data_IF_922825874372
#
_entry.id   IF_922825874372
#
_cell.length_a   1.000
_cell.length_b   1.000
_cell.length_c   1.000
_cell.angle_alpha   90.00
_cell.angle_beta   90.00
_cell.angle_gamma   90.00
#
_symmetry.space_group_name_H-M   'P 1'
#
loop_
_entity.id
_entity.type
_entity.pdbx_description
1 polymer ?
#
# COMPACT_ATOMS: atom_id res chain seq x y z
N UNK A 1 -25.52 -47.22 11.37
CA UNK A 1 -24.08 -48.58 11.74
C UNK A 1 -23.06 -48.31 11.28
N UNK A 2 -22.06 -48.84 12.02
CA UNK A 2 -20.68 -48.46 11.95
C UNK A 2 -20.57 -49.46 11.25
N UNK A 3 -19.24 -48.35 10.71
CA UNK A 3 -17.41 -48.73 10.48
C UNK A 3 -16.02 -48.39 10.14
N UNK A 4 -15.55 -48.04 11.09
CA UNK A 4 -14.42 -47.65 11.00
C UNK A 4 -13.22 -48.74 10.03
N UNK A 5 -12.72 -48.09 8.92
CA UNK A 5 -11.33 -48.98 8.67
C UNK A 5 -9.94 -48.15 9.03
N UNK A 6 -9.79 -48.77 10.42
CA UNK A 6 -8.12 -48.95 10.26
C UNK A 6 -6.88 -49.49 9.16
N UNK A 7 -6.28 -49.09 9.07
CA UNK A 7 -5.23 -49.37 8.05
C UNK A 7 -4.08 -50.31 9.12
N UNK A 8 -3.71 -51.00 9.12
CA UNK A 8 -2.37 -51.90 9.24
C UNK A 8 -1.15 -51.61 9.09
N UNK A 9 -0.45 -51.52 9.43
CA UNK A 9 1.40 -51.63 8.64
C UNK A 9 1.94 -52.71 9.43
N UNK A 10 2.74 -53.43 8.35
CA UNK A 10 3.46 -54.61 8.05
C UNK A 10 4.68 -54.75 9.08
N UNK A 11 5.02 -55.84 9.85
CA UNK A 11 6.14 -56.29 10.27
C UNK A 11 6.90 -56.29 9.12
N UNK A 12 8.62 -56.08 9.63
CA UNK A 12 9.59 -56.43 8.92
C UNK A 12 10.59 -56.77 9.76
N UNK A 13 11.12 -58.46 9.18
CA UNK A 13 12.25 -58.66 10.10
C UNK A 13 13.54 -58.91 9.22
N UNK A 14 14.96 -58.12 10.92
CA UNK A 14 16.22 -58.80 10.72
C UNK A 14 16.95 -57.36 10.40
N UNK A 15 18.30 -57.80 10.76
CA UNK A 15 18.95 -58.13 11.67
C UNK A 15 19.04 -57.91 13.31
N UNK A 16 20.28 -58.85 14.08
CA UNK A 16 21.15 -58.28 15.29
C UNK A 16 22.47 -57.65 14.69
N UNK A 17 22.70 -57.11 15.47
CA UNK A 17 24.34 -57.13 16.11
C UNK A 17 24.31 -57.21 17.18
N UNK A 18 25.40 -58.45 17.94
CA UNK A 18 25.77 -58.99 19.02
C UNK A 18 27.32 -58.24 19.44
N UNK A 19 27.36 -57.39 20.29
CA UNK A 19 28.83 -56.96 20.52
C UNK A 19 28.22 -56.43 22.27
N UNK A 20 28.93 -57.16 22.89
CA UNK A 20 29.56 -57.07 24.38
C UNK A 20 30.58 -55.79 24.99
N UNK A 21 29.92 -54.62 25.72
CA UNK A 21 30.99 -53.83 26.20
C UNK A 21 30.62 -53.60 28.11
N UNK A 22 31.51 -54.35 28.79
CA UNK A 22 31.43 -54.45 30.12
C UNK A 22 30.94 -52.85 30.68
N UNK A 23 30.00 -52.68 31.52
CA UNK A 23 29.75 -51.17 32.31
C UNK A 23 30.10 -51.68 34.24
N UNK A 24 31.43 -51.06 33.96
CA UNK A 24 32.05 -50.99 35.55
C UNK A 24 30.99 -50.42 36.63
N UNK A 25 30.67 -50.96 37.25
CA UNK A 25 29.16 -49.98 38.57
C UNK A 25 30.96 -50.11 39.95
N UNK A 26 31.01 -48.79 40.41
CA UNK A 26 31.61 -48.41 41.30
C UNK A 26 30.44 -48.10 42.50
N UNK A 27 29.76 -49.20 43.41
CA UNK A 27 29.53 -48.76 44.88
C UNK A 27 30.36 -47.30 45.34
N UNK A 28 29.41 -46.61 45.39
CA UNK A 28 29.80 -45.61 46.66
C UNK A 28 28.48 -45.03 46.28
N UNK A 29 27.95 -44.98 48.16
CA UNK A 29 26.76 -43.99 48.66
C UNK A 29 27.80 -42.67 48.86
N UNK A 30 26.89 -41.75 48.43
CA UNK A 30 27.34 -40.51 48.89
C UNK A 30 25.75 -39.73 49.24
N UNK A 31 25.76 -39.25 50.51
CA UNK A 31 25.02 -38.79 51.15
C UNK A 31 24.33 -37.63 50.40
N UNK A 32 23.06 -37.84 49.27
CA UNK A 32 21.75 -36.81 48.70
C UNK A 32 21.83 -35.70 49.98
N UNK A 33 22.33 -34.41 49.56
CA UNK A 33 22.41 -33.19 50.07
C UNK A 33 20.89 -32.27 50.17
N UNK A 34 19.98 -32.82 50.39
CA UNK A 34 18.45 -32.34 49.77
C UNK A 34 18.58 -30.82 50.54
N UNK A 35 18.89 -29.91 51.01
CA UNK A 35 18.84 -28.72 51.70
C UNK A 35 19.41 -27.73 50.64
N UNK A 36 20.54 -28.21 49.65
CA UNK A 36 21.27 -27.13 48.69
C UNK A 36 20.45 -26.84 47.68
N UNK A 37 19.66 -28.12 47.02
CA UNK A 37 18.45 -28.19 46.44
C UNK A 37 17.26 -27.35 46.47
N UNK A 38 16.73 -27.39 47.86
CA UNK A 38 15.69 -26.59 48.31
C UNK A 38 15.80 -24.95 48.29
N UNK A 39 17.07 -24.46 49.07
CA UNK A 39 17.94 -23.43 48.86
C UNK A 39 17.51 -22.81 47.46
N UNK A 40 18.36 -23.55 46.75
CA UNK A 40 18.19 -23.41 44.96
C UNK A 40 16.75 -22.78 44.32
N UNK A 41 16.06 -23.92 44.47
CA UNK A 41 14.58 -23.70 44.31
C UNK A 41 13.95 -22.44 44.72
N UNK A 42 14.29 -22.27 45.86
CA UNK A 42 13.74 -21.27 46.96
C UNK A 42 13.98 -19.95 46.23
N UNK A 43 15.70 -19.78 45.76
CA UNK A 43 15.87 -18.41 45.54
C UNK A 43 15.79 -18.01 43.81
N UNK A 44 15.83 -19.41 43.21
CA UNK A 44 14.75 -19.30 41.30
C UNK A 44 13.58 -18.68 42.03
N UNK A 45 12.74 -19.21 42.87
CA UNK A 45 11.16 -19.11 43.13
C UNK A 45 10.80 -17.42 43.38
N UNK A 46 11.75 -17.18 44.41
CA UNK A 46 12.28 -15.72 44.83
C UNK A 46 12.06 -14.76 43.59
N UNK A 47 13.26 -15.25 43.02
CA UNK A 47 13.66 -14.27 41.91
C UNK A 47 11.93 -14.00 40.71
N UNK A 48 11.93 -15.17 40.21
CA UNK A 48 10.67 -15.54 39.50
C UNK A 48 9.44 -14.14 39.93
N UNK A 49 9.29 -14.44 41.40
CA UNK A 49 8.03 -13.80 41.90
C UNK A 49 8.67 -11.95 42.21
N UNK A 50 9.57 -11.52 42.06
CA UNK A 50 9.91 -10.54 41.82
C UNK A 50 9.88 -10.18 40.58
N UNK A 51 10.72 -10.85 39.54
CA UNK A 51 10.63 -10.47 38.04
C UNK A 51 9.02 -9.79 37.77
N UNK A 52 8.04 -11.08 38.36
CA UNK A 52 6.60 -10.90 38.11
C UNK A 52 6.07 -9.82 38.78
N UNK A 53 6.57 -9.08 39.96
CA UNK A 53 6.27 -7.96 40.78
C UNK A 53 6.82 -6.87 39.75
N UNK A 54 7.92 -6.96 39.02
CA UNK A 54 7.84 -5.57 38.43
C UNK A 54 7.68 -5.55 36.85
N UNK A 55 7.50 -6.75 36.31
CA UNK A 55 6.48 -6.73 35.20
C UNK A 55 4.83 -6.27 35.45
N UNK A 56 4.61 -6.50 36.79
CA UNK A 56 2.99 -6.26 36.94
C UNK A 56 3.34 -4.38 37.41
N UNK A 57 4.21 -4.06 37.91
CA UNK A 57 4.00 -2.90 38.20
C UNK A 57 4.60 -1.51 36.71
N UNK A 58 5.45 -2.08 35.94
CA UNK A 58 5.45 -1.57 34.55
C UNK A 58 3.90 -1.91 33.66
N UNK A 59 3.35 -2.33 33.77
CA UNK A 59 1.99 -2.64 33.63
C UNK A 59 0.83 -1.72 33.95
N UNK A 60 1.19 -2.22 35.13
CA UNK A 60 0.24 -0.80 35.98
C UNK A 60 0.31 0.18 35.20
N UNK A 61 1.87 0.99 35.30
CA UNK A 61 1.78 2.34 34.74
C UNK A 61 1.76 2.39 33.40
N UNK A 62 1.94 1.03 32.25
CA UNK A 62 1.49 1.85 31.26
C UNK A 62 -0.15 1.86 30.85
N UNK A 63 -0.94 1.13 32.09
CA UNK A 63 -2.47 1.35 32.32
C UNK A 63 -2.76 2.39 32.70
N UNK A 64 -2.24 2.94 34.04
CA UNK A 64 -2.46 4.44 34.14
C UNK A 64 -2.12 5.51 33.56
N UNK A 65 -0.84 5.53 32.74
CA UNK A 65 -0.97 6.54 31.60
C UNK A 65 -2.16 6.55 30.25
N UNK A 66 -2.14 4.79 29.95
CA UNK A 66 -3.43 5.03 28.82
C UNK A 66 -4.78 5.51 29.25
N UNK A 67 -4.88 5.35 30.50
CA UNK A 67 -6.58 5.77 31.02
C UNK A 67 -6.13 7.69 31.35
N UNK A 68 -4.76 8.28 31.68
CA UNK A 68 -4.98 9.64 31.91
C UNK A 68 -4.98 10.08 30.30
N UNK A 69 -4.33 9.52 29.68
CA UNK A 69 -4.42 10.05 27.80
C UNK A 69 -6.00 9.67 27.59
N UNK A 70 -6.83 8.74 27.98
CA UNK A 70 -8.32 8.48 27.67
C UNK A 70 -9.35 9.71 28.32
N UNK A 71 -8.62 10.06 29.66
CA UNK A 71 -9.44 11.38 30.77
C UNK A 71 -8.94 12.66 29.56
N UNK A 72 -8.01 13.14 29.24
CA UNK A 72 -7.44 13.89 28.17
C UNK A 72 -8.25 14.05 27.17
N UNK A 73 -8.40 12.79 26.49
CA UNK A 73 -9.21 12.89 25.15
C UNK A 73 -10.68 13.10 25.70
N UNK A 74 -11.46 12.71 26.60
CA UNK A 74 -12.62 13.01 27.12
C UNK A 74 -13.23 14.15 27.01
N UNK A 75 -11.85 15.24 27.71
CA UNK A 75 -12.11 16.15 28.40
C UNK A 75 -11.72 17.10 27.06
N UNK A 76 -11.13 16.91 26.01
CA UNK A 76 -11.14 17.24 24.48
C UNK A 76 -12.61 17.06 23.61
N UNK A 77 -13.09 15.94 23.89
CA UNK A 77 -14.22 15.61 23.34
C UNK A 77 -15.54 16.58 23.83
N UNK A 78 -15.51 16.54 25.12
CA UNK A 78 -16.49 17.18 25.86
C UNK A 78 -16.97 18.93 25.38
N UNK A 79 -15.33 19.31 25.44
CA UNK A 79 -14.98 20.90 25.29
C UNK A 79 -15.21 21.11 23.58
N UNK A 80 -15.04 20.77 22.63
CA UNK A 80 -15.42 20.08 21.30
C UNK A 80 -16.85 20.51 21.26
N UNK A 81 -17.58 19.35 22.02
CA UNK A 81 -18.91 18.92 21.96
C UNK A 81 -19.89 20.26 22.50
N UNK A 82 -19.33 21.16 23.73
CA UNK A 82 -19.72 21.88 24.30
C UNK A 82 -20.06 23.48 22.85
N UNK A 83 -18.52 24.02 22.33
CA UNK A 83 -18.36 24.38 21.64
C UNK A 83 -19.14 24.32 20.42
N UNK A 84 -19.40 23.17 19.98
CA UNK A 84 -20.48 23.05 18.98
C UNK A 84 -21.69 23.08 19.43
N UNK A 85 -22.36 23.01 20.55
CA UNK A 85 -23.59 23.33 20.82
C UNK A 85 -23.75 24.89 20.62
N UNK A 86 -22.77 25.20 21.53
CA UNK A 86 -22.93 27.07 21.16
C UNK A 86 -22.60 27.71 19.87
N UNK A 87 -22.04 26.67 19.19
CA UNK A 87 -22.10 27.60 17.35
C UNK A 87 -23.44 26.92 17.06
N UNK A 88 -24.08 25.80 17.41
CA UNK A 88 -25.76 25.62 16.60
C UNK A 88 -26.77 26.52 17.74
N UNK A 89 -26.58 26.82 18.95
CA UNK A 89 -27.46 27.58 19.50
C UNK A 89 -27.13 29.35 18.93
N UNK A 90 -26.17 29.58 18.26
CA UNK A 90 -25.99 30.96 17.76
C UNK A 90 -26.69 30.91 16.46
N UNK A 91 -26.41 29.54 15.62
CA UNK A 91 -26.85 29.55 14.04
C UNK A 91 -28.95 29.34 14.46
N UNK A 92 -29.19 28.42 15.05
CA UNK A 92 -30.38 28.77 15.31
C UNK A 92 -31.01 29.88 15.60
N UNK A 93 -30.62 31.15 15.90
CA UNK A 93 -31.38 32.16 16.50
C UNK A 93 -31.48 32.91 15.02
N UNK A 94 -30.90 32.82 13.98
CA UNK A 94 -30.75 33.23 12.36
C UNK A 94 -32.91 32.22 11.71
N UNK A 95 -33.27 31.34 12.91
CA UNK A 95 -34.14 30.66 12.07
C UNK A 95 -35.23 31.07 12.60
N UNK A 96 -36.53 31.20 11.68
CA UNK A 96 -37.59 31.69 12.33
C UNK A 96 -38.61 30.47 13.21
N UNK A 97 -39.51 30.71 14.21
CA UNK A 97 -39.71 30.25 15.14
C UNK A 97 -40.34 28.43 14.29
N UNK A 98 -41.16 28.31 13.58
CA UNK A 98 -41.66 27.09 13.03
C UNK A 98 -40.83 26.21 12.30
N UNK A 99 -39.45 26.34 11.95
CA UNK A 99 -38.30 25.47 11.93
C UNK A 99 -37.78 24.87 13.24
N UNK A 100 -37.57 25.76 14.14
CA UNK A 100 -37.04 25.59 15.31
C UNK A 100 -38.01 23.86 16.31
N UNK A 101 -39.49 24.26 15.66
CA UNK A 101 -40.24 23.56 16.61
C UNK A 101 -40.02 22.14 16.20
N UNK A 102 -39.98 22.19 14.12
CA UNK A 102 -40.01 20.66 13.66
C UNK A 102 -38.77 20.06 14.12
N UNK A 103 -37.73 20.96 14.42
CA UNK A 103 -36.76 20.17 14.98
C UNK A 103 -36.48 19.64 16.18
N UNK A 104 -37.21 20.31 16.88
CA UNK A 104 -37.44 19.56 18.44
C UNK A 104 -38.37 18.46 18.56
N UNK A 105 -39.18 18.54 17.93
CA UNK A 105 -40.22 17.48 17.85
C UNK A 105 -39.46 16.03 17.06
N UNK A 106 -38.62 16.29 16.24
CA UNK A 106 -37.83 15.37 15.82
C UNK A 106 -36.69 14.21 16.23
N UNK A 107 -36.36 15.49 17.64
CA UNK A 107 -35.42 14.90 19.00
C UNK A 107 -36.33 14.11 19.77
N UNK A 108 -37.47 14.92 19.86
CA UNK A 108 -38.38 13.93 21.32
C UNK A 108 -39.17 12.32 20.98
N UNK A 109 -38.64 12.22 20.00
CA UNK A 109 -39.28 11.01 19.12
C UNK A 109 -38.78 9.58 19.77
N UNK A 110 -39.24 9.74 21.83
CA UNK A 110 -39.62 8.78 22.50
C UNK A 110 -40.29 7.36 21.68
N UNK A 111 -39.31 6.55 20.64
CA UNK A 111 -39.68 5.37 20.39
C UNK A 111 -39.65 4.14 21.29
N UNK A 112 -41.35 3.60 21.37
CA UNK A 112 -41.24 2.92 22.19
C UNK A 112 -40.58 1.65 22.53
N UNK A 113 -39.92 0.99 23.55
CA UNK A 113 -39.29 0.19 24.30
C UNK A 113 -38.58 -1.18 23.68
N UNK A 114 -39.27 -1.99 22.70
CA UNK A 114 -39.38 -2.73 21.41
C UNK A 114 -38.47 -3.40 20.31
N UNK A 115 -38.34 -1.76 19.89
CA UNK A 115 -37.62 -2.32 18.75
C UNK A 115 -35.78 -1.96 18.51
N UNK A 116 -35.34 -1.38 19.69
CA UNK A 116 -34.06 -0.62 19.85
C UNK A 116 -32.60 -1.15 19.84
N UNK A 117 -32.73 -2.57 20.49
CA UNK A 117 -31.61 -3.16 20.91
C UNK A 117 -31.05 -4.11 19.89
N UNK A 118 -32.29 -4.73 19.42
CA UNK A 118 -31.23 -5.90 18.53
C UNK A 118 -30.95 -5.00 16.67
N UNK A 119 -31.70 -4.18 16.74
CA UNK A 119 -31.06 -3.13 15.91
C UNK A 119 -30.04 -2.43 15.70
N UNK A 120 -29.78 -2.00 17.16
CA UNK A 120 -28.44 -1.29 17.21
C UNK A 120 -27.13 -1.90 17.17
N UNK A 121 -27.69 -3.50 17.77
CA UNK A 121 -26.68 -4.55 17.63
C UNK A 121 -26.09 -4.62 16.72
N UNK A 122 -27.51 -4.96 15.39
CA UNK A 122 -27.30 -5.51 14.06
C UNK A 122 -26.12 -4.63 13.28
N UNK A 123 -26.77 -3.25 13.50
CA UNK A 123 -26.18 -2.12 13.03
C UNK A 123 -24.78 -2.16 13.21
N UNK A 124 -24.19 -2.55 14.39
CA UNK A 124 -23.11 -2.06 15.20
C UNK A 124 -21.76 -3.23 14.44
N UNK A 125 -22.81 -4.80 14.58
CA UNK A 125 -22.00 -5.36 13.82
C UNK A 125 -21.78 -5.07 12.10
N UNK A 126 -22.67 -4.39 11.53
CA UNK A 126 -22.38 -4.36 10.56
C UNK A 126 -21.57 -3.39 9.91
N UNK A 127 -22.24 -2.18 11.06
CA UNK A 127 -20.57 -1.37 11.10
C UNK A 127 -19.24 -1.84 11.29
N UNK A 128 -18.50 -2.44 11.84
CA UNK A 128 -17.54 -3.12 12.15
C UNK A 128 -16.88 -4.41 11.30
N UNK A 129 -18.30 -5.26 10.57
CA UNK A 129 -17.69 -5.81 9.18
C UNK A 129 -17.16 -4.99 8.19
N UNK A 130 -17.88 -3.51 8.16
CA UNK A 130 -17.65 -2.91 6.83
C UNK A 130 -16.36 -2.23 6.98
N UNK A 131 -15.87 -1.75 8.56
CA UNK A 131 -14.47 -1.11 8.90
C UNK A 131 -13.69 -2.03 8.50
N UNK A 132 -13.82 -3.68 9.19
CA UNK A 132 -13.10 -4.52 8.63
C UNK A 132 -12.45 -4.69 7.44
N UNK A 133 -13.44 -4.72 6.65
CA UNK A 133 -13.81 -4.92 4.84
C UNK A 133 -12.94 -3.96 4.43
N UNK A 134 -13.27 -2.61 5.09
CA UNK A 134 -12.27 -1.31 4.65
C UNK A 134 -10.81 -1.43 5.08
N UNK A 135 -10.87 -1.57 6.14
CA UNK A 135 -9.29 -2.13 6.57
C UNK A 135 -8.47 -2.46 5.48
N UNK A 136 -9.07 -3.75 5.28
CA UNK A 136 -7.87 -5.52 4.48
C UNK A 136 -8.59 -5.37 3.07
N UNK A 137 -9.15 -4.22 2.74
CA UNK A 137 -9.81 -3.83 1.04
C UNK A 137 -8.42 -4.50 0.15
N UNK A 138 -6.85 -4.41 0.66
CA UNK A 138 -5.96 -4.59 -0.01
C UNK A 138 -5.93 -5.72 -0.35
N UNK A 139 -5.77 -6.42 1.02
CA UNK A 139 -5.15 -7.84 1.30
C UNK A 139 -6.60 -9.06 1.19
N UNK A 140 -7.76 -8.45 0.85
CA UNK A 140 -8.98 -9.35 0.81
C UNK A 140 -8.93 -9.31 -1.07
N UNK A 141 -8.31 -8.12 -1.78
CA UNK A 141 -8.28 -8.68 -3.03
C UNK A 141 -7.39 -9.24 -3.80
N UNK A 142 -6.04 -9.48 -3.08
CA UNK A 142 -5.04 -10.00 -3.39
C UNK A 142 -5.14 -11.71 -2.94
N UNK A 143 -5.98 -11.95 -1.51
CA UNK A 143 -6.02 -13.13 -1.87
C UNK A 143 -7.52 -14.07 -2.47
N UNK A 144 -8.65 -13.10 -3.02
CA UNK A 144 -9.55 -13.55 -3.85
C UNK A 144 -9.07 -13.68 -4.97
N UNK A 145 -8.45 -12.46 -5.72
CA UNK A 145 -7.57 -12.87 -6.80
C UNK A 145 -6.91 -13.81 -7.41
N UNK A 146 -6.08 -14.53 -5.98
CA UNK A 146 -4.83 -15.68 -6.11
C UNK A 146 -6.04 -17.22 -5.73
N UNK A 147 -7.21 -16.85 -5.08
CA UNK A 147 -8.47 -17.99 -5.10
C UNK A 147 -9.08 -18.18 -6.19
N UNK A 148 -9.28 -17.05 -6.93
CA UNK A 148 -10.15 -17.25 -8.25
C UNK A 148 -9.58 -17.88 -9.54
N UNK A 149 -8.05 -17.51 -9.57
CA UNK A 149 -7.33 -18.02 -10.70
C UNK A 149 -7.10 -19.69 -10.43
N UNK A 150 -6.75 -20.11 -9.02
CA UNK A 150 -6.69 -21.45 -8.72
C UNK A 150 -7.67 -22.24 -8.93
N UNK A 151 -9.36 -21.32 -8.94
CA UNK A 151 -10.55 -21.98 -9.00
C UNK A 151 -10.73 -22.08 -11.08
N UNK A 152 -10.76 -20.88 -11.19
CA UNK A 152 -10.71 -20.79 -12.51
C UNK A 152 -9.54 -22.22 -13.55
N UNK A 153 -8.46 -21.87 -13.31
CA UNK A 153 -7.05 -23.06 -13.87
C UNK A 153 -8.07 -24.71 -13.76
N UNK A 154 -8.75 -24.75 -12.56
CA UNK A 154 -9.19 -26.23 -12.54
C UNK A 154 -10.34 -26.37 -13.32
N UNK A 155 -11.11 -25.21 -13.48
CA UNK A 155 -12.38 -25.46 -14.17
C UNK A 155 -12.09 -25.08 -15.67
N UNK A 156 -11.25 -24.04 -16.32
CA UNK A 156 -10.98 -24.11 -17.00
C UNK A 156 -9.43 -24.12 -17.78
N UNK A 157 -9.09 -25.26 -17.67
CA UNK A 157 -7.74 -25.79 -17.88
C UNK A 157 -7.09 -24.83 -19.14
N UNK A 158 -5.65 -24.01 -19.09
CA UNK A 158 -5.94 -23.18 -20.46
C UNK A 158 -5.11 -24.39 -21.71
N UNK A 159 -6.10 -24.20 -22.72
CA UNK A 159 -5.89 -25.43 -23.82
C UNK A 159 -4.55 -25.33 -23.71
N UNK A 160 -4.22 -27.08 -24.45
CA UNK A 160 -2.68 -27.47 -25.01
C UNK A 160 -2.26 -26.29 -26.23
N UNK A 161 -0.85 -25.85 -26.41
CA UNK A 161 -0.25 -24.73 -26.57
C UNK A 161 0.16 -25.82 -27.98
N UNK A 162 -0.78 -26.11 -28.86
CA UNK A 162 -0.28 -26.22 -30.36
C UNK A 162 0.23 -25.33 -31.07
N UNK A 163 1.85 -25.75 -30.95
CA UNK A 163 2.72 -24.87 -31.72
C UNK A 163 2.20 -25.27 -33.06
N UNK A 164 2.35 -24.44 -33.99
CA UNK A 164 1.92 -24.12 -35.07
C UNK A 164 2.88 -24.37 -36.14
N UNK A 165 2.34 -25.11 -37.53
CA UNK A 165 3.72 -25.98 -38.51
C UNK A 165 4.74 -24.51 -39.03
N UNK A 166 5.90 -24.99 -38.88
CA UNK A 166 6.56 -23.84 -39.31
C UNK A 166 6.32 -23.29 -40.49
N UNK A 167 5.91 -21.90 -41.17
CA UNK A 167 5.36 -21.05 -42.12
C UNK A 167 6.94 -21.59 -43.32
N UNK A 168 6.88 -22.55 -44.31
CA UNK A 168 7.31 -22.19 -45.21
C UNK A 168 6.32 -20.72 -46.22
N UNK A 169 8.00 -19.90 -46.54
CA UNK A 169 8.04 -18.99 -47.39
C UNK A 169 6.27 -18.00 -47.66
N UNK A 170 6.09 -17.22 -47.17
CA UNK A 170 5.14 -16.27 -47.42
C UNK A 170 5.81 -14.87 -48.62
N UNK A 171 5.52 -14.38 -49.38
CA UNK A 171 5.96 -13.28 -49.73
C UNK A 171 6.11 -11.66 -49.00
N UNK A 172 6.66 -10.79 -48.99
CA UNK A 172 7.05 -9.41 -48.36
C UNK A 172 5.52 -9.39 -47.96
N UNK A 173 5.01 -9.24 -46.96
CA UNK A 173 3.51 -8.58 -46.62
C UNK A 173 4.29 -6.89 -46.25
N UNK A 174 3.84 -5.83 -46.62
CA UNK A 174 3.43 -4.85 -46.18
C UNK A 174 3.86 -4.99 -44.42
N UNK A 175 4.12 -3.70 -43.27
CA UNK A 175 4.11 -3.87 -42.25
C UNK A 175 2.29 -3.61 -41.24
N UNK A 176 2.08 -4.70 -40.63
CA UNK A 176 0.26 -4.84 -40.20
C UNK A 176 0.77 -3.25 -39.19
N UNK A 177 0.08 -2.57 -39.81
CA UNK A 177 -0.11 -1.28 -38.71
C UNK A 177 -0.93 -1.65 -37.08
N UNK A 178 -0.29 -1.89 -36.23
CA UNK A 178 -0.43 -2.40 -35.67
C UNK A 178 -2.10 -1.45 -34.48
N UNK A 179 -1.68 -0.39 -35.04
CA UNK A 179 -2.96 0.15 -34.64
C UNK A 179 -3.95 0.01 -34.91
N UNK A 180 -4.46 -0.55 -36.28
CA UNK A 180 -5.44 -1.33 -37.07
C UNK A 180 -5.99 -2.28 -36.38
N UNK A 181 -5.09 -3.67 -35.54
CA UNK A 181 -5.93 -4.49 -34.76
C UNK A 181 -5.94 -4.37 -33.25
N UNK A 182 -5.64 -3.08 -32.73
CA UNK A 182 -6.09 -2.88 -31.75
C UNK A 182 -7.60 -1.99 -31.87
N UNK A 183 -8.03 -2.31 -33.23
CA UNK A 183 -9.30 -1.29 -33.43
C UNK A 183 -9.98 -2.36 -32.92
N UNK A 184 -9.94 -3.44 -33.47
CA UNK A 184 -10.33 -4.59 -33.18
C UNK A 184 -11.13 -5.42 -32.25
N UNK A 185 -11.08 -5.33 -30.84
CA UNK A 185 -11.56 -5.28 -29.45
C UNK A 185 -11.96 -3.74 -29.42
N UNK A 186 -12.51 -3.84 -28.57
CA UNK A 186 -12.80 -2.55 -27.39
C UNK A 186 -12.13 -2.62 -27.22
N UNK A 187 -10.98 -1.11 -27.13
CA UNK A 187 -9.85 -0.63 -26.11
C UNK A 187 -10.42 -0.63 -24.82
N UNK A 188 -9.59 -1.06 -23.77
CA UNK A 188 -9.95 0.13 -22.58
C UNK A 188 -9.51 1.02 -22.41
N UNK A 189 -10.52 2.06 -22.45
CA UNK A 189 -9.86 3.66 -21.91
C UNK A 189 -9.34 3.85 -21.18
N UNK A 190 -7.93 4.77 -21.16
CA UNK A 190 -7.07 4.99 -20.34
C UNK A 190 -6.54 6.56 -20.69
N UNK A 191 -6.18 7.28 -19.74
CA UNK A 191 -5.09 8.55 -20.05
C UNK A 191 -3.74 7.66 -20.81
N UNK A 192 -3.98 8.24 -21.55
CA UNK A 192 -2.13 8.30 -22.04
C UNK A 192 -1.42 10.04 -22.71
N UNK A 193 -0.22 10.14 -22.12
CA UNK A 193 0.30 11.39 -22.48
C UNK A 193 1.11 11.23 -23.76
N UNK A 194 0.74 12.09 -24.72
CA UNK A 194 2.07 12.81 -26.07
C UNK A 194 3.20 13.22 -25.45
N UNK A 195 4.31 12.87 -25.19
CA UNK A 195 5.52 13.53 -24.67
C UNK A 195 6.25 14.87 -25.11
N UNK A 196 5.54 15.07 -26.67
CA UNK A 196 6.83 15.91 -27.05
C UNK A 196 6.05 17.37 -27.14
N UNK A 197 6.79 18.32 -26.30
CA UNK A 197 6.86 19.33 -25.93
C UNK A 197 6.33 20.73 -26.63
N UNK A 198 5.60 20.46 -27.84
CA UNK A 198 5.75 21.17 -29.05
C UNK A 198 4.45 21.78 -29.40
N UNK A 199 3.10 21.50 -28.64
CA UNK A 199 1.92 21.61 -28.93
C UNK A 199 1.38 22.63 -27.95
N UNK A 200 0.67 23.80 -28.52
CA UNK A 200 -0.12 24.88 -27.63
C UNK A 200 -1.91 24.26 -26.91
N UNK A 201 -2.08 24.94 -26.63
CA UNK A 201 -3.52 24.56 -25.98
C UNK A 201 -4.42 24.22 -27.75
N UNK A 202 -4.65 25.05 -28.47
CA UNK A 202 -5.20 24.44 -29.26
C UNK A 202 -5.00 24.01 -29.99
N UNK A 203 -3.77 23.46 -30.07
CA UNK A 203 -3.22 22.07 -30.72
C UNK A 203 -3.91 20.62 -30.14
N UNK A 204 -4.14 20.79 -28.79
CA UNK A 204 -4.06 19.31 -28.00
C UNK A 204 -5.62 19.12 -28.14
N UNK A 205 -6.68 19.49 -28.53
CA UNK A 205 -7.58 18.58 -28.61
C UNK A 205 -7.71 18.33 -30.17
N UNK A 206 -7.46 18.75 -30.72
CA UNK A 206 -7.34 17.82 -32.83
C UNK A 206 -6.60 17.54 -32.55
N UNK A 207 -5.38 17.50 -31.62
CA UNK A 207 -4.06 16.20 -31.96
C UNK A 207 -4.95 15.01 -31.09
N UNK A 208 -5.59 14.93 -30.10
CA UNK A 208 -6.32 13.81 -29.35
C UNK A 208 -7.42 12.85 -30.09
N UNK A 209 -8.07 13.74 -30.79
CA UNK A 209 -8.94 13.29 -32.08
C UNK A 209 -8.43 12.48 -33.08
N UNK A 210 -7.21 13.03 -33.78
CA UNK A 210 -6.19 11.92 -34.58
C UNK A 210 -5.67 11.06 -34.09
N UNK A 211 -6.00 10.47 -32.66
CA UNK A 211 -5.86 9.47 -31.71
C UNK A 211 -6.82 8.71 -31.64
N UNK A 212 -8.04 9.36 -32.02
CA UNK A 212 -9.33 8.25 -31.46
C UNK A 212 -9.86 8.80 -30.31
N UNK A 213 -8.95 9.70 -29.74
CA UNK A 213 -9.10 10.19 -28.35
C UNK A 213 -9.83 11.29 -28.21
N UNK A 214 -10.20 11.67 -26.73
CA UNK A 214 -10.35 12.84 -26.14
C UNK A 214 -9.19 13.47 -25.74
N UNK A 215 -9.53 14.91 -25.39
CA UNK A 215 -8.48 16.11 -23.91
C UNK A 215 -8.72 14.84 -23.05
N UNK A 216 -7.99 14.96 -22.12
CA UNK A 216 -8.70 14.29 -20.77
C UNK A 216 -8.91 15.53 -19.78
N UNK A 217 -9.67 14.87 -18.97
CA UNK A 217 -10.15 15.85 -17.92
C UNK A 217 -9.10 15.66 -16.84
N UNK A 218 -9.20 16.50 -15.74
CA UNK A 218 -8.60 16.31 -14.66
C UNK A 218 -8.62 15.29 -13.66
N UNK A 219 -9.59 15.02 -13.34
CA UNK A 219 -10.05 13.90 -12.88
C UNK A 219 -10.25 12.42 -13.38
N UNK A 220 -9.86 12.54 -14.65
CA UNK A 220 -9.24 11.13 -15.60
C UNK A 220 -7.56 10.97 -15.20
N UNK A 221 -7.28 12.17 -14.96
CA UNK A 221 -5.13 12.26 -15.29
C UNK A 221 -5.18 11.24 -13.66
N UNK A 222 -5.89 12.33 -12.54
CA UNK A 222 -5.81 11.36 -11.19
C UNK A 222 -6.38 9.89 -11.12
N UNK A 223 -7.10 9.87 -12.16
CA UNK A 223 -7.27 8.32 -11.91
C UNK A 223 -6.52 7.77 -12.38
N UNK A 224 -5.85 7.87 -13.54
CA UNK A 224 -4.52 7.26 -14.29
C UNK A 224 -3.59 7.15 -12.90
N UNK A 225 -3.10 8.80 -12.13
CA UNK A 225 -2.10 8.64 -11.09
C UNK A 225 -2.27 7.52 -10.18
N UNK A 226 -3.63 7.92 -9.81
CA UNK A 226 -4.20 6.49 -9.05
C UNK A 226 -4.09 5.08 -9.48
N UNK A 227 -3.95 4.88 -9.92
CA UNK A 227 -3.52 3.76 -11.39
C UNK A 227 -2.06 3.20 -11.66
N UNK A 228 -1.38 4.35 -10.97
CA UNK A 228 0.62 4.35 -11.71
C UNK A 228 0.91 4.86 -12.10
N UNK A 229 0.15 5.91 -13.07
CA UNK A 229 0.55 6.76 -14.21
C UNK A 229 1.62 7.93 -13.28
N UNK A 230 2.98 7.69 -13.88
CA UNK A 230 4.00 8.36 -13.86
C UNK A 230 5.21 8.72 -14.92
N UNK A 231 4.33 10.00 -15.95
CA UNK A 231 5.64 10.48 -16.60
C UNK A 231 6.30 12.14 -16.75
N UNK A 232 6.08 12.37 -15.79
CA UNK A 232 6.97 14.10 -15.02
C UNK A 232 6.75 14.44 -16.38
N UNK A 233 5.95 14.93 -17.35
CA UNK A 233 5.46 15.76 -18.02
C UNK A 233 4.61 16.39 -18.74
N UNK A 234 4.73 17.53 -18.75
CA UNK A 234 3.40 18.75 -18.39
C UNK A 234 2.55 18.36 -19.80
N UNK A 235 1.33 18.01 -19.62
CA UNK A 235 0.05 17.82 -20.68
C UNK A 235 -1.06 18.28 -20.83
N UNK A 236 -1.53 19.10 -21.87
CA UNK A 236 -2.58 20.12 -21.88
C UNK A 236 -3.85 18.69 -21.68
N UNK A 237 -4.75 19.53 -21.06
CA UNK A 237 -5.94 19.07 -20.57
C UNK A 237 -7.16 19.95 -20.37
N UNK A 238 -8.19 19.34 -20.77
CA UNK A 238 -9.54 19.94 -20.95
C UNK A 238 -9.65 21.43 -19.79
N UNK A 239 -9.76 22.58 -20.23
CA UNK A 239 -10.04 24.09 -19.43
C UNK A 239 -8.48 24.43 -19.25
N UNK A 240 -7.63 24.66 -20.32
CA UNK A 240 -6.77 24.84 -20.62
C UNK A 240 -5.20 25.06 -19.60
N UNK A 241 -5.50 23.40 -18.93
CA UNK A 241 -4.50 23.28 -17.93
C UNK A 241 -3.95 22.64 -18.28
N UNK A 242 -2.40 22.10 -18.01
CA UNK A 242 -1.68 21.66 -17.77
C UNK A 242 -1.27 20.66 -16.61
N UNK A 243 -1.16 19.28 -16.89
CA UNK A 243 -0.91 18.10 -15.63
C UNK A 243 0.12 17.35 -15.93
N UNK A 244 1.00 16.66 -14.86
CA UNK A 244 1.45 15.54 -14.93
C UNK A 244 1.28 14.86 -13.86
N UNK A 245 1.27 13.50 -13.72
CA UNK A 245 1.47 12.54 -12.62
C UNK A 245 2.66 12.57 -11.93
N UNK A 246 2.54 11.91 -10.64
CA UNK A 246 4.15 11.40 -10.12
C UNK A 246 4.11 11.08 -9.21
N UNK A 247 4.35 9.34 -9.09
CA UNK A 247 4.40 8.55 -7.77
C UNK A 247 5.36 8.91 -7.12
N UNK A 248 5.07 8.49 -5.56
CA UNK A 248 5.58 8.27 -4.56
C UNK A 248 7.28 7.76 -4.67
N UNK A 249 7.75 6.80 -5.64
CA UNK A 249 8.95 6.16 -5.83
C UNK A 249 9.70 7.40 -6.67
N UNK A 250 8.86 7.82 -8.01
CA UNK A 250 9.75 8.60 -8.56
C UNK A 250 10.22 10.14 -7.81
N UNK A 251 9.46 10.57 -6.56
CA UNK A 251 9.54 11.82 -6.23
C UNK A 251 10.39 11.05 -4.93
N UNK A 252 10.61 9.88 -4.35
CA UNK A 252 11.86 9.71 -3.46
C UNK A 252 13.03 9.55 -3.99
N UNK A 253 12.84 8.90 -5.28
CA UNK A 253 14.43 8.59 -6.27
C UNK A 253 14.91 9.74 -6.29
N UNK A 254 14.06 10.92 -6.90
CA UNK A 254 15.12 12.30 -7.08
C UNK A 254 15.29 13.21 -6.01
N UNK A 255 14.86 12.67 -4.69
CA UNK A 255 15.06 13.48 -3.46
C UNK A 255 16.66 13.11 -3.15
N UNK A 256 16.50 11.49 -3.38
CA UNK A 256 17.88 10.78 -2.86
C UNK A 256 19.23 11.35 -3.78
N UNK A 257 18.74 11.80 -5.08
CA UNK A 257 19.84 12.35 -6.13
C UNK A 257 20.60 13.84 -6.00
N UNK A 258 20.96 14.32 -7.05
CA UNK A 258 21.63 15.53 -6.91
C UNK A 258 20.65 16.53 -6.30
N UNK A 259 21.09 17.65 -6.48
CA UNK A 259 20.56 18.63 -5.68
C UNK A 259 19.36 18.96 -6.76
N UNK A 260 19.61 19.25 -8.29
CA UNK A 260 19.17 19.51 -9.20
C UNK A 260 18.42 19.01 -9.42
N UNK A 261 18.04 17.67 -9.63
CA UNK A 261 16.96 16.37 -9.52
C UNK A 261 15.85 16.41 -8.83
N UNK A 262 16.34 17.21 -7.48
CA UNK A 262 15.20 17.38 -6.45
C UNK A 262 13.95 18.26 -7.17
N UNK A 263 12.95 17.82 -6.64
CA UNK A 263 11.47 18.50 -7.28
C UNK A 263 11.49 18.54 -8.19
N UNK A 264 12.29 18.07 -9.57
CA UNK A 264 12.36 18.37 -11.15
C UNK A 264 10.80 17.43 -11.18
N UNK A 265 9.84 16.77 -10.97
CA UNK A 265 8.64 15.88 -10.98
C UNK A 265 7.64 16.24 -10.07
N UNK A 266 8.08 17.34 -9.56
CA UNK A 266 6.49 18.10 -8.30
C UNK A 266 7.12 17.61 -6.85
N UNK A 267 5.82 17.20 -6.67
CA UNK A 267 5.31 16.34 -5.37
C UNK A 267 4.18 15.22 -5.78
N UNK A 268 4.65 13.90 -5.28
CA UNK A 268 3.48 13.31 -5.14
C UNK A 268 2.16 14.10 -5.32
N UNK A 269 1.63 13.17 -6.46
CA UNK A 269 0.23 13.16 -6.99
C UNK A 269 -0.22 13.94 -8.63
N UNK A 270 -1.23 14.49 -8.65
CA UNK A 270 -1.38 15.36 -9.97
C UNK A 270 -0.74 16.96 -10.08
N UNK A 271 0.66 17.58 -10.35
CA UNK A 271 1.18 18.42 -10.74
C UNK A 271 0.75 19.13 -12.26
N UNK A 272 1.21 20.31 -11.37
CA UNK A 272 0.31 21.53 -12.45
C UNK A 272 -1.01 22.35 -12.29
N UNK A 273 -1.60 22.90 -13.15
CA UNK A 273 -2.80 23.95 -13.11
C UNK A 273 -2.70 24.21 -14.45
N UNK A 274 -3.97 25.62 -14.21
CA UNK A 274 -4.49 26.49 -15.26
C UNK A 274 -3.06 26.90 -15.57
N UNK A 275 -2.95 27.31 -16.97
CA UNK A 275 -1.82 28.45 -17.59
C UNK A 275 -2.57 29.38 -18.77
N UNK A 276 -2.12 30.49 -17.95
CA UNK A 276 -3.17 31.63 -18.36
C UNK A 276 -2.88 31.95 -20.09
N UNK A 277 -1.65 31.88 -20.52
CA UNK A 277 -0.97 31.69 -21.91
C UNK A 277 -1.05 30.48 -22.75
N UNK A 278 -2.50 30.55 -23.72
CA UNK A 278 -2.40 29.26 -24.55
C UNK A 278 -1.26 28.94 -25.32
N UNK A 279 -0.38 29.79 -25.40
CA UNK A 279 0.68 29.38 -26.38
C UNK A 279 1.73 28.75 -26.16
N UNK A 280 1.85 28.08 -24.87
CA UNK A 280 2.91 27.37 -24.06
C UNK A 280 2.99 26.21 -24.88
N UNK A 281 4.10 25.55 -25.01
CA UNK A 281 4.59 24.36 -26.04
C UNK A 281 4.51 23.47 -24.76
N UNK A 282 3.84 22.36 -24.85
CA UNK A 282 3.95 21.29 -23.55
C UNK A 282 3.22 19.73 -24.62
N UNK A 283 3.74 19.00 -23.92
CA UNK A 283 2.72 17.52 -24.46
C UNK A 283 0.92 17.42 -24.33
N UNK A 284 0.85 16.63 -24.13
CA UNK A 284 -1.04 16.46 -24.38
C UNK A 284 -1.30 15.49 -23.64
N UNK A 285 -2.52 15.74 -22.73
CA UNK A 285 -2.99 14.62 -22.07
C UNK A 285 -4.16 13.80 -23.01
N UNK A 286 -4.33 12.77 -23.43
CA UNK A 286 -5.49 12.15 -24.16
C UNK A 286 -6.21 10.72 -23.14
N UNK A 287 -7.25 10.76 -23.65
CA UNK A 287 -8.38 9.76 -22.84
C UNK A 287 -8.75 8.38 -24.39
N UNK A 288 -8.56 7.83 -24.03
CA UNK A 288 -9.35 7.16 -25.50
C UNK A 288 -8.23 5.93 -25.41
N UNK A 289 -8.75 4.60 -26.46
CA UNK A 289 -7.76 3.83 -26.34
C UNK A 289 -6.51 4.09 -26.75
N UNK A 290 -5.63 3.69 -25.77
CA UNK A 290 -4.40 3.94 -26.28
C UNK A 290 -3.62 3.18 -27.31
N UNK A 291 -2.87 4.03 -28.24
CA UNK A 291 -2.47 3.18 -29.42
C UNK A 291 -0.81 2.06 -28.59
N UNK A 292 -0.85 1.13 -29.83
CA UNK A 292 0.17 0.65 -29.65
C UNK A 292 1.30 1.46 -28.95
N UNK A 293 2.14 0.44 -28.88
CA UNK A 293 3.70 1.13 -28.50
C UNK A 293 4.62 0.78 -29.87
N UNK A 294 5.23 2.10 -30.39
CA UNK A 294 5.71 2.12 -31.62
C UNK A 294 7.40 2.66 -31.70
N UNK A 295 8.61 2.57 -32.60
CA UNK A 295 9.35 2.73 -32.44
C UNK A 295 10.01 4.25 -31.81
N UNK A 296 9.11 5.14 -32.41
CA UNK A 296 9.25 6.37 -32.19
C UNK A 296 9.02 6.62 -30.10
N UNK A 297 8.15 5.89 -29.74
CA UNK A 297 8.03 6.09 -28.29
C UNK A 297 9.12 5.39 -27.56
N UNK A 298 9.78 3.90 -28.01
CA UNK A 298 10.75 3.33 -27.91
C UNK A 298 11.99 4.15 -27.86
N UNK A 299 12.15 4.89 -28.46
CA UNK A 299 13.33 5.53 -28.67
C UNK A 299 13.09 7.00 -27.86
N UNK A 300 12.70 7.39 -27.92
CA UNK A 300 12.08 8.39 -26.76
C UNK A 300 12.27 7.82 -25.27
N UNK A 301 11.64 7.10 -24.81
CA UNK A 301 11.97 6.16 -23.37
C UNK A 301 13.32 6.17 -23.20
N UNK A 302 14.19 5.43 -24.25
CA UNK A 302 15.47 5.23 -24.29
C UNK A 302 16.43 6.49 -24.04
N UNK A 303 16.45 7.44 -24.77
CA UNK A 303 16.36 8.81 -24.47
C UNK A 303 16.21 9.51 -23.08
N UNK A 304 15.46 9.27 -22.76
CA UNK A 304 15.19 9.70 -20.81
C UNK A 304 15.66 8.73 -20.16
N UNK A 305 15.88 7.65 -20.26
CA UNK A 305 16.34 6.47 -19.48
C UNK A 305 18.09 6.73 -19.34
N UNK A 306 18.81 7.12 -20.47
CA UNK A 306 20.15 7.06 -20.69
C UNK A 306 21.50 7.85 -20.24
N UNK A 307 21.22 9.11 -19.72
CA UNK A 307 21.94 9.42 -19.48
C UNK A 307 22.09 10.51 -18.00
N UNK A 308 23.05 9.93 -17.17
CA UNK A 308 23.49 10.76 -15.87
C UNK A 308 23.91 12.45 -16.24
N UNK A 309 23.10 13.62 -15.82
CA UNK A 309 23.54 14.54 -15.80
C UNK A 309 25.10 14.86 -15.25
N UNK A 310 25.78 16.27 -15.65
CA UNK A 310 26.59 16.61 -15.08
C UNK A 310 26.83 16.36 -13.23
N UNK A 311 26.03 16.94 -13.07
CA UNK A 311 25.71 17.18 -11.28
C UNK A 311 25.15 15.80 -10.98
N UNK A 312 24.37 15.05 -11.91
CA UNK A 312 24.47 13.10 -11.64
C UNK A 312 25.31 12.43 -11.13
N UNK A 313 27.00 13.13 -12.34
CA UNK A 313 28.12 12.20 -12.17
C UNK A 313 29.28 13.07 -10.97
N UNK A 314 28.77 14.21 -10.94
CA UNK A 314 29.62 14.77 -9.81
C UNK A 314 29.07 14.21 -8.60
N UNK A 315 27.77 14.05 -8.05
CA UNK A 315 26.96 13.57 -6.90
C UNK A 315 27.47 12.25 -6.66
N UNK A 316 27.17 11.24 -7.64
CA UNK A 316 27.61 9.69 -7.18
C UNK A 316 29.25 9.91 -6.78
N UNK A 317 30.06 10.62 -8.00
CA UNK A 317 31.61 11.06 -7.05
C UNK A 317 31.67 11.22 -5.96
N UNK A 318 31.01 12.17 -5.10
CA UNK A 318 31.05 12.75 -4.02
C UNK A 318 30.50 11.50 -3.24
N UNK A 319 29.40 10.60 -3.37
CA UNK A 319 28.94 9.31 -2.56
C UNK A 319 29.97 8.32 -2.68
N UNK A 320 30.49 8.14 -3.59
CA UNK A 320 32.05 7.44 -3.59
C UNK A 320 33.31 7.29 -2.64
N UNK A 321 33.21 8.77 -2.90
CA UNK A 321 34.62 9.44 -1.65
C UNK A 321 34.26 9.07 -0.26
N UNK A 322 32.46 9.52 0.15
CA UNK A 322 32.29 9.34 1.51
C UNK A 322 32.30 7.93 1.74
N UNK A 323 32.08 6.76 1.03
CA UNK A 323 32.45 5.43 1.30
C UNK A 323 33.26 5.02 1.26
N UNK A 324 34.53 5.48 0.75
CA UNK A 324 35.87 5.14 0.81
C UNK A 324 36.48 5.10 2.34
N UNK A 325 35.82 6.45 2.29
CA UNK A 325 36.41 7.57 3.98
C UNK A 325 35.47 6.50 5.02
N UNK A 326 33.82 5.93 4.79
CA UNK A 326 33.10 5.70 5.65
C UNK A 326 33.89 4.85 7.46
N UNK A 327 34.64 4.06 7.02
CA UNK A 327 35.12 3.18 8.39
C UNK A 327 35.80 4.48 9.32
N UNK A 328 36.44 5.64 8.84
CA UNK A 328 37.31 6.81 9.79
C UNK A 328 36.09 8.25 9.93
N UNK A 329 34.63 7.83 9.43
CA UNK A 329 33.72 8.97 10.17
C UNK A 329 33.14 8.17 11.37
N UNK A 330 33.15 8.91 12.40
CA UNK A 330 32.87 9.03 13.75
C UNK A 330 31.40 8.82 13.98
N UNK A 331 30.69 7.71 13.90
CA UNK A 331 29.30 8.01 14.43
C UNK A 331 28.54 8.03 15.68
N UNK A 332 27.58 8.94 16.01
CA UNK A 332 27.48 8.82 17.93
C UNK A 332 26.22 7.71 18.01
N UNK A 333 26.30 7.43 19.22
CA UNK A 333 25.38 6.39 19.97
C UNK A 333 23.97 6.76 19.81
N UNK A 334 22.97 6.01 20.08
CA UNK A 334 21.31 6.58 19.98
C UNK A 334 21.30 7.71 21.31
N UNK A 335 21.63 7.11 22.33
CA UNK A 335 22.22 7.27 23.49
C UNK A 335 23.24 6.66 24.14
N UNK A 336 23.44 7.25 25.16
CA UNK A 336 24.68 6.88 26.02
C UNK A 336 24.64 5.91 26.57
N UNK A 337 25.47 5.07 25.91
CA UNK A 337 25.93 3.20 26.13
C UNK A 337 24.40 2.76 25.29
N UNK A 338 24.10 2.86 24.33
CA UNK A 338 23.15 2.76 23.64
C UNK A 338 23.03 3.14 21.79
N UNK A 339 23.65 1.88 21.09
CA UNK A 339 23.75 2.03 19.86
C UNK A 339 22.80 2.79 18.75
N UNK A 340 21.59 1.64 18.66
CA UNK A 340 20.43 2.24 18.14
C UNK A 340 19.44 2.33 19.20
N UNK A 341 18.40 2.59 17.89
CA UNK A 341 17.03 3.29 18.78
C UNK A 341 16.27 1.73 19.94
#
# INVERSE_FOLDING_TARGET
>A
MNANKMFKLPNNTGPKPNTSLKVNRPSNNVPFNTSSFVNATDAVSNAANNAAKSVVNTANQVVNKANDAINTANEAINNAANKAKDMGSSMMSFLPEPVVDSMNSSLESNTSPFISIPVIIGLGVLIILFIIVAMFRNQIALAFETAWRKIRDYFYPPAPVILPPNPSVFPENKPIDQGAVSQMIPGKKEVFNIAQDKYTYTDAEPLCKAFGAELATYDQVKEAWNKGADWCNYGWIKGQSAVFPTQQQTYDKLQAGPEEERMACGTPGVNGGYFDNPELRMGVNCYGTKPGENDISKRHTMSNSGNATEGGLAYDRKVQNYKNEASNIPINPYTAGRWSS
#
